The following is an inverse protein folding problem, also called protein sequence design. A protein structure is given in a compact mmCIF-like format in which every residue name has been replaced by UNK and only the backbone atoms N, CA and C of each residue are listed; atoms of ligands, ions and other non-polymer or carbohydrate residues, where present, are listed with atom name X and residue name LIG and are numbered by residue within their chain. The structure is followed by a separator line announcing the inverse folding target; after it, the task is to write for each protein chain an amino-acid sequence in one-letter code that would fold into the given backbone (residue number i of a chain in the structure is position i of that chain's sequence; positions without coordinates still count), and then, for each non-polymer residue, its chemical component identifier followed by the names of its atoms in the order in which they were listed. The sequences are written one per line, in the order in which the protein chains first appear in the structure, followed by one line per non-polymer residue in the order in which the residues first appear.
data_IF_028544034232
#
_entry.id   IF_028544034232
#
_cell.length_a   1.000
_cell.length_b   1.000
_cell.length_c   1.000
_cell.angle_alpha   90.00
_cell.angle_beta   90.00
_cell.angle_gamma   90.00
#
_symmetry.space_group_name_H-M   'P 1'
#
loop_
_entity.id
_entity.type
_entity.pdbx_description
1 polymer ?
#
# COMPACT_ATOMS: atom_id res chain seq x y z
N UNK A 1 7.24 -7.02 -8.04
CA UNK A 1 7.52 -6.29 -6.71
C UNK A 1 6.08 -6.61 -5.75
N UNK A 2 4.63 -6.92 -5.86
CA UNK A 2 3.95 -6.93 -5.45
C UNK A 2 3.52 -8.37 -5.10
N UNK A 3 4.23 -9.57 -6.07
CA UNK A 3 4.14 -10.80 -5.93
C UNK A 3 5.21 -11.15 -4.76
N UNK A 4 6.66 -10.54 -4.80
CA UNK A 4 7.90 -10.44 -3.88
C UNK A 4 7.37 -10.41 -2.88
N UNK A 5 6.10 -9.14 -2.39
CA UNK A 5 5.72 -8.58 -0.98
C UNK A 5 5.12 -10.09 -0.64
N UNK A 6 4.10 -10.57 -1.72
CA UNK A 6 3.37 -11.64 -1.04
C UNK A 6 4.21 -12.81 -0.69
N UNK A 7 5.02 -13.46 -0.99
CA UNK A 7 6.47 -14.79 -0.72
C UNK A 7 7.06 -13.92 0.21
N UNK A 8 6.88 -12.28 1.03
CA UNK A 8 7.86 -12.19 2.08
C UNK A 8 6.59 -12.35 3.56
N UNK A 9 5.44 -12.17 2.90
CA UNK A 9 4.05 -11.93 4.02
C UNK A 9 4.15 -13.40 4.05
N UNK A 10 3.88 -14.33 3.35
CA UNK A 10 3.59 -15.71 3.93
C UNK A 10 4.93 -15.96 4.42
N UNK A 11 6.38 -15.79 4.94
CA UNK A 11 7.28 -16.62 5.34
C UNK A 11 7.32 -15.54 6.87
N UNK A 12 6.88 -14.26 6.53
CA UNK A 12 7.31 -13.60 7.79
C UNK A 12 5.31 -13.77 9.25
N UNK A 13 4.86 -14.06 8.41
CA UNK A 13 3.50 -14.21 9.16
C UNK A 13 3.51 -15.73 10.07
N UNK A 14 4.75 -16.90 9.80
CA UNK A 14 5.12 -17.85 10.63
C UNK A 14 6.03 -17.70 11.91
N UNK A 15 7.22 -16.92 10.93
CA UNK A 15 8.52 -15.97 11.80
C UNK A 15 8.31 -14.65 12.61
N UNK A 16 7.15 -13.90 12.23
CA UNK A 16 7.35 -12.53 12.63
C UNK A 16 6.19 -12.72 14.05
N UNK A 17 6.53 -12.37 15.44
CA UNK A 17 5.81 -11.90 16.39
C UNK A 17 4.50 -10.80 16.66
N UNK A 18 5.47 -9.80 15.41
CA UNK A 18 4.77 -8.74 15.08
C UNK A 18 3.58 -8.46 13.65
N UNK A 19 2.59 -8.11 13.68
CA UNK A 19 1.96 -8.55 12.56
C UNK A 19 2.55 -7.72 11.44
N UNK A 20 2.79 -8.36 10.23
CA UNK A 20 3.38 -7.93 8.82
C UNK A 20 2.45 -7.36 7.97
N UNK A 21 2.53 -6.11 7.58
CA UNK A 21 1.62 -5.30 6.95
C UNK A 21 2.06 -4.70 5.18
N UNK A 22 1.27 -4.38 4.43
CA UNK A 22 1.68 -3.86 3.09
C UNK A 22 1.53 -2.39 3.66
N UNK A 23 2.11 -1.43 3.02
CA UNK A 23 2.03 0.04 3.22
C UNK A 23 1.02 0.52 4.19
N UNK A 24 1.29 0.66 5.20
CA UNK A 24 1.27 1.33 6.22
C UNK A 24 -0.40 0.79 7.04
N UNK A 25 -0.58 -0.33 6.45
CA UNK A 25 -2.35 -0.32 7.15
C UNK A 25 -2.13 -0.70 8.28
N UNK A 26 -3.24 -0.37 9.02
CA UNK A 26 -3.63 0.15 10.36
C UNK A 26 -3.68 -1.46 11.27
N UNK A 27 -3.62 -1.82 11.67
CA UNK A 27 -3.78 -3.17 12.71
C UNK A 27 -4.78 -2.64 14.49
N UNK A 28 -5.48 -3.47 14.55
CA UNK A 28 -6.43 -3.40 15.43
C UNK A 28 -5.25 -3.63 17.07
N UNK A 29 -5.89 -3.20 18.39
CA UNK A 29 -5.25 -3.22 19.22
C UNK A 29 -5.14 -4.29 20.19
N UNK A 30 -3.27 -4.71 20.13
CA UNK A 30 -3.56 -6.17 21.02
C UNK A 30 -3.05 -5.48 22.69
N UNK A 31 -2.51 -6.59 23.40
CA UNK A 31 -2.16 -5.87 24.70
C UNK A 31 -1.24 -5.12 24.96
N UNK A 32 -0.27 -5.14 24.37
CA UNK A 32 0.87 -4.26 23.91
C UNK A 32 0.79 -3.02 23.07
N UNK A 33 0.03 -2.81 22.44
CA UNK A 33 -0.28 -1.26 21.91
C UNK A 33 -0.55 -1.86 19.60
N UNK A 34 -0.46 -1.26 19.34
CA UNK A 34 -0.78 -1.29 17.94
C UNK A 34 0.44 -1.41 16.87
N UNK A 35 1.79 -1.98 17.30
CA UNK A 35 2.74 -2.15 16.75
C UNK A 35 2.66 -3.21 15.55
N UNK A 36 3.28 -3.23 14.47
CA UNK A 36 3.03 -3.39 13.16
C UNK A 36 4.52 -3.00 11.89
N UNK A 37 4.61 -4.06 11.84
CA UNK A 37 5.74 -4.10 10.43
C UNK A 37 5.34 -3.85 8.94
N UNK A 38 5.29 -2.44 8.50
CA UNK A 38 5.20 -2.09 7.44
C UNK A 38 5.78 -2.61 6.80
N UNK A 39 6.09 -3.45 5.39
CA UNK A 39 6.72 -3.46 3.83
C UNK A 39 6.06 -2.54 2.85
N UNK A 40 6.96 -1.73 3.29
CA UNK A 40 6.08 -0.33 2.27
C UNK A 40 6.56 -0.62 0.85
N UNK A 41 5.46 -0.30 0.47
CA UNK A 41 5.48 -0.49 -1.42
C UNK A 41 4.64 0.83 -1.98
N UNK A 42 4.96 1.85 -1.30
CA UNK A 42 4.12 2.92 -1.78
C UNK A 42 5.02 3.69 -2.92
N UNK A 43 6.57 3.32 -2.74
CA UNK A 43 6.90 4.00 -3.63
C UNK A 43 6.75 3.79 -5.17
N UNK A 44 6.80 2.46 -5.07
CA UNK A 44 5.91 1.74 -6.50
C UNK A 44 4.61 1.82 -6.63
N UNK A 45 3.76 2.68 -6.30
CA UNK A 45 2.30 3.42 -6.89
C UNK A 45 2.57 4.32 -8.01
N UNK A 46 3.59 5.37 -7.80
CA UNK A 46 4.29 5.87 -8.94
C UNK A 46 5.15 5.10 -10.33
N UNK A 47 4.65 6.22 -11.16
CA UNK A 47 5.50 6.04 -12.38
C UNK A 47 6.83 5.85 -12.17
N UNK A 48 7.78 5.07 -12.72
CA UNK A 48 9.43 5.07 -12.66
C UNK A 48 10.34 6.30 -12.16
N UNK A 49 10.03 7.59 -13.68
CA UNK A 49 10.43 8.64 -13.60
C UNK A 49 10.21 9.03 -12.58
N UNK A 50 9.37 8.95 -11.44
CA UNK A 50 9.41 10.04 -10.12
C UNK A 50 9.56 8.98 -9.18
N UNK A 51 10.29 8.34 -9.19
CA UNK A 51 10.74 7.24 -8.37
C UNK A 51 11.82 7.93 -7.91
N UNK A 52 12.56 8.07 -6.75
CA UNK A 52 13.79 8.75 -6.01
C UNK A 52 14.44 7.05 -6.04
N UNK A 53 15.90 7.20 -6.44
CA UNK A 53 16.55 5.87 -5.88
C UNK A 53 17.70 6.39 -5.41
N UNK A 54 18.08 5.43 -4.63
CA UNK A 54 19.20 5.88 -3.68
C UNK A 54 20.58 5.17 -3.98
N UNK A 55 21.77 6.22 -4.17
CA UNK A 55 23.11 5.22 -4.45
C UNK A 55 24.04 4.61 -3.42
N UNK A 56 24.56 3.80 -3.23
CA UNK A 56 25.66 3.42 -1.75
C UNK A 56 25.77 5.23 -2.05
N UNK A 57 26.72 5.02 -1.01
CA UNK A 57 27.14 6.40 0.16
C UNK A 57 26.77 7.35 -0.53
N UNK A 58 25.52 7.40 -0.79
CA UNK A 58 24.78 8.87 -1.02
C UNK A 58 24.09 9.58 0.22
N UNK A 59 23.56 10.83 0.01
CA UNK A 59 23.22 11.42 1.43
C UNK A 59 21.59 11.03 1.53
N UNK A 60 21.36 11.03 2.34
CA UNK A 60 19.95 10.45 2.95
C UNK A 60 19.09 11.83 3.53
N UNK A 61 18.22 12.59 2.95
CA UNK A 61 18.13 14.06 2.98
C UNK A 61 16.35 13.87 3.57
N UNK A 62 16.00 12.39 4.07
CA UNK A 62 14.78 13.02 4.73
C UNK A 62 14.93 13.02 6.51
N UNK A 63 15.94 13.19 6.82
CA UNK A 63 16.16 14.03 8.36
C UNK A 63 15.45 15.24 8.21
N UNK A 64 13.98 15.99 8.45
CA UNK A 64 13.21 16.90 8.38
C UNK A 64 14.09 16.84 9.89
N UNK A 65 14.67 18.02 10.36
CA UNK A 65 15.09 19.00 11.27
C UNK A 65 16.51 18.58 12.23
N UNK A 66 17.20 17.81 12.09
CA UNK A 66 18.35 18.25 12.42
C UNK A 66 19.45 17.99 11.52
N UNK A 67 20.33 19.28 10.99
CA UNK A 67 21.76 19.40 9.97
C UNK A 67 22.17 17.91 9.90
N UNK A 68 21.84 16.64 10.32
CA UNK A 68 22.43 15.76 10.62
C UNK A 68 22.79 15.09 9.22
N UNK A 69 24.00 14.83 8.86
CA UNK A 69 24.53 13.86 7.93
C UNK A 69 24.00 12.88 8.05
N UNK A 70 23.46 12.22 6.99
CA UNK A 70 22.96 10.16 7.25
C UNK A 70 23.70 10.15 5.69
N UNK A 71 24.62 9.16 5.55
CA UNK A 71 25.18 8.22 4.50
C UNK A 71 24.30 7.09 4.03
N UNK A 72 23.94 6.91 3.16
CA UNK A 72 23.13 5.42 2.44
C UNK A 72 24.33 3.99 2.77
N UNK A 73 25.00 3.55 3.39
CA UNK A 73 25.71 2.84 3.56
C UNK A 73 25.02 1.11 2.52
N UNK A 74 25.83 0.59 2.18
CA UNK A 74 25.46 -0.91 1.27
C UNK A 74 25.38 -1.88 2.91
N UNK A 75 24.51 -2.83 2.94
CA UNK A 75 24.87 -3.76 3.90
C UNK A 75 26.13 -5.04 3.45
N UNK A 76 27.00 -5.21 4.05
CA UNK A 76 27.76 -5.96 4.21
C UNK A 76 27.70 -6.77 5.22
N UNK A 77 28.64 -7.78 5.83
CA UNK A 77 29.12 -8.91 6.89
C UNK A 77 29.14 -8.06 8.09
N UNK A 78 29.41 -6.73 7.97
CA UNK A 78 29.63 -5.69 8.95
C UNK A 78 28.66 -6.13 9.93
N UNK A 79 28.19 -5.86 11.56
CA UNK A 79 27.63 -5.97 12.14
C UNK A 79 26.11 -4.57 12.01
N UNK A 80 24.93 -4.22 12.43
CA UNK A 80 24.00 -3.57 12.04
C UNK A 80 24.75 -2.42 13.19
N UNK A 81 24.87 -2.07 14.09
CA UNK A 81 25.57 -1.16 14.75
C UNK A 81 26.69 -0.83 14.37
N UNK A 82 27.65 -1.08 13.74
CA UNK A 82 29.12 -0.63 12.94
C UNK A 82 28.21 0.73 12.65
N UNK A 83 27.44 -0.41 10.95
CA UNK A 83 26.76 0.75 9.81
C UNK A 83 26.02 1.78 10.41
N UNK A 84 25.25 1.44 11.55
CA UNK A 84 24.31 2.94 12.59
C UNK A 84 25.60 4.12 12.80
N UNK A 85 26.84 3.20 13.03
CA UNK A 85 27.41 4.65 14.01
C UNK A 85 28.40 5.14 12.03
N UNK A 86 28.80 4.54 11.74
CA UNK A 86 29.66 5.07 10.24
C UNK A 86 28.50 5.97 9.44
N UNK A 87 27.49 5.67 9.53
CA UNK A 87 26.28 6.13 8.48
C UNK A 87 25.98 7.81 8.87
N UNK A 88 26.56 8.15 10.04
CA UNK A 88 26.12 9.10 10.52
C UNK A 88 27.42 10.38 11.00
N UNK A 89 28.41 9.96 10.40
CA UNK A 89 29.72 10.99 9.76
C UNK A 89 30.40 10.59 8.47
N UNK A 90 30.80 12.08 7.89
CA UNK A 90 30.79 11.69 6.51
C UNK A 90 32.32 11.08 6.33
N UNK A 91 33.20 11.50 7.58
CA UNK A 91 34.98 11.02 7.05
C UNK A 91 34.86 9.07 7.02
N UNK A 92 33.92 8.54 8.07
CA UNK A 92 34.08 7.57 8.17
C UNK A 92 33.25 7.03 7.07
N UNK A 93 32.03 7.58 6.76
CA UNK A 93 31.65 6.94 5.27
C UNK A 93 32.07 6.65 4.43
N UNK A 94 33.22 8.26 4.15
CA UNK A 94 34.08 8.26 3.19
C UNK A 94 34.84 6.72 2.95
N UNK A 95 35.97 6.82 4.21
CA UNK A 95 36.61 5.62 4.36
C UNK A 95 35.90 4.63 4.03
N UNK A 96 35.07 4.47 4.88
CA UNK A 96 34.15 2.83 4.45
C UNK A 96 33.84 2.52 2.84
N UNK A 97 33.11 3.87 1.81
CA UNK A 97 32.95 3.39 0.85
C UNK A 97 34.70 3.42 -0.09
N UNK A 98 35.82 3.98 0.49
CA UNK A 98 37.39 3.62 -0.24
C UNK A 98 37.51 1.95 -0.11
N UNK A 99 37.01 1.31 0.97
CA UNK A 99 37.39 0.15 1.02
C UNK A 99 36.33 -1.09 1.06
N UNK A 100 34.71 -0.37 0.60
CA UNK A 100 33.41 -1.97 0.50
C UNK A 100 32.79 -1.04 -1.00
N UNK A 101 32.93 -2.03 -1.39
CA UNK A 101 32.21 -2.48 -3.02
C UNK A 101 30.66 -2.20 -2.98
N UNK A 102 30.23 -1.70 -3.22
CA UNK A 102 28.42 -1.46 -3.93
C UNK A 102 28.45 -1.85 -5.20
N UNK A 103 28.58 -2.99 -5.40
CA UNK A 103 28.00 -3.83 -6.69
C UNK A 103 27.36 -4.69 -6.60
N UNK A 104 26.28 -3.83 -7.77
CA UNK A 104 24.86 -5.00 -7.15
C UNK A 104 24.96 -6.63 -7.61
N UNK A 105 24.63 -7.48 -6.73
CA UNK A 105 24.83 -8.91 -6.78
C UNK A 105 23.71 -9.06 -7.98
N UNK A 106 24.47 -10.26 -8.88
CA UNK A 106 23.65 -10.62 -9.66
C UNK A 106 22.31 -11.41 -9.55
N UNK A 107 21.07 -11.12 -9.48
CA UNK A 107 20.10 -11.46 -9.20
C UNK A 107 19.53 -12.54 -10.27
N UNK A 108 19.94 -12.19 -11.10
CA UNK A 108 19.50 -13.00 -12.60
C UNK A 108 18.48 -14.18 -12.84
N UNK A 109 19.37 -15.18 -12.07
CA UNK A 109 18.21 -16.96 -11.93
C UNK A 109 16.87 -16.83 -10.67
N UNK A 110 17.54 -15.65 -9.41
CA UNK A 110 16.45 -15.19 -8.98
C UNK A 110 15.42 -14.64 -9.14
N UNK A 111 15.16 -14.07 -9.97
CA UNK A 111 14.30 -13.04 -10.57
C UNK A 111 13.60 -13.69 -11.83
N UNK A 112 14.34 -14.51 -12.51
CA UNK A 112 13.90 -15.56 -13.13
C UNK A 112 12.44 -16.42 -12.78
N UNK A 113 12.75 -17.06 -11.49
CA UNK A 113 11.92 -17.92 -11.07
C UNK A 113 10.98 -17.22 -10.40
N UNK A 114 11.37 -16.18 -10.16
CA UNK A 114 10.67 -14.96 -8.88
C UNK A 114 9.05 -14.71 -10.09
N UNK A 115 9.69 -14.32 -11.40
CA UNK A 115 9.32 -14.14 -12.35
C UNK A 115 8.10 -14.86 -12.93
N UNK A 116 8.54 -16.64 -13.70
CA UNK A 116 7.90 -17.80 -13.77
C UNK A 116 7.04 -18.32 -12.20
N UNK A 117 7.46 -17.82 -11.32
CA UNK A 117 6.19 -18.02 -10.42
C UNK A 117 5.01 -17.21 -10.12
N UNK A 118 5.37 -15.54 -10.51
CA UNK A 118 4.89 -14.79 -10.42
C UNK A 118 3.69 -15.24 -11.77
N UNK A 119 3.89 -15.46 -12.59
CA UNK A 119 3.34 -15.84 -14.14
C UNK A 119 2.30 -17.38 -13.91
N UNK A 120 2.48 -18.12 -12.75
CA UNK A 120 1.93 -19.10 -12.87
C UNK A 120 0.75 -18.74 -11.45
N UNK A 121 0.88 -17.76 -10.45
CA UNK A 121 -0.21 -17.41 -9.85
C UNK A 121 -1.19 -16.38 -9.48
N UNK A 122 -2.51 -17.13 -8.79
CA UNK A 122 -3.91 -16.37 -8.64
C UNK A 122 -3.35 -14.81 -8.51
N UNK A 123 -2.23 -14.51 -8.10
CA UNK A 123 -2.01 -12.94 -7.79
C UNK A 123 -1.84 -12.38 -9.44
N UNK A 124 -1.01 -13.14 -10.65
CA UNK A 124 -1.07 -12.69 -12.11
C UNK A 124 -2.47 -12.86 -12.31
N UNK A 125 -3.20 -13.45 -12.39
CA UNK A 125 -4.73 -13.74 -12.64
C UNK A 125 -5.86 -12.63 -12.57
N UNK A 126 -5.58 -12.47 -11.03
CA UNK A 126 -5.91 -10.93 -10.27
C UNK A 126 -5.75 -9.67 -11.22
N UNK A 127 -4.59 -9.79 -11.52
CA UNK A 127 -4.06 -8.21 -12.18
C UNK A 127 -4.33 -8.56 -13.73
N UNK A 128 -4.70 -9.35 -14.36
CA UNK A 128 -5.04 -9.94 -15.56
C UNK A 128 -6.88 -8.73 -15.27
N UNK A 129 -7.60 -9.46 -14.61
CA UNK A 129 -8.82 -9.08 -14.54
C UNK A 129 -9.15 -7.69 -14.13
N UNK A 130 -7.73 -7.65 -13.04
CA UNK A 130 -7.69 -5.37 -12.54
C UNK A 130 -7.95 -4.82 -14.03
N UNK A 131 -6.65 -5.04 -14.65
CA UNK A 131 -6.31 -4.30 -16.02
C UNK A 131 -7.28 -4.58 -17.22
N UNK A 132 -8.57 -5.63 -16.97
CA UNK A 132 -9.49 -6.01 -18.03
C UNK A 132 -10.40 -4.95 -18.73
N UNK A 133 -10.27 -3.33 -17.99
CA UNK A 133 -10.99 -2.38 -18.01
C UNK A 133 -10.50 -1.57 -17.94
N UNK A 134 -10.72 0.22 -18.28
CA UNK A 134 -9.62 1.27 -17.94
C UNK A 134 -10.84 2.08 -16.83
N UNK A 135 -10.27 2.95 -16.15
CA UNK A 135 -10.84 3.75 -15.69
C UNK A 135 -11.81 5.16 -16.13
N UNK A 136 -12.65 5.38 -16.29
CA UNK A 136 -13.75 6.45 -16.99
C UNK A 136 -13.05 7.99 -16.80
N UNK A 137 -12.57 8.54 -18.11
CA UNK A 137 -12.57 9.56 -18.11
C UNK A 137 -12.85 10.85 -17.33
N UNK A 138 -11.88 11.75 -17.23
CA UNK A 138 -12.83 12.69 -15.90
C UNK A 138 -14.22 13.85 -17.01
N UNK A 139 -14.32 13.49 -18.10
CA UNK A 139 -15.42 14.26 -19.13
C UNK A 139 -16.58 13.09 -18.95
N UNK A 140 -16.53 11.98 -17.43
CA UNK A 140 -17.62 11.09 -17.59
C UNK A 140 -18.03 11.12 -16.44
N UNK A 141 -17.21 11.31 -15.43
CA UNK A 141 -17.08 11.59 -14.04
C UNK A 141 -18.62 11.65 -13.29
N UNK A 142 -19.29 12.79 -13.92
CA UNK A 142 -20.44 13.66 -13.65
C UNK A 142 -21.70 12.42 -13.58
N UNK A 143 -21.36 11.51 -14.77
CA UNK A 143 -22.20 10.65 -14.86
C UNK A 143 -21.82 9.35 -14.74
N UNK A 144 -21.07 9.40 -14.46
CA UNK A 144 -20.41 8.02 -13.40
C UNK A 144 -20.19 7.91 -12.24
N UNK A 145 -18.72 7.79 -11.62
CA UNK A 145 -18.34 8.40 -9.99
C UNK A 145 -19.48 9.42 -9.34
N UNK A 146 -19.85 10.39 -10.01
CA UNK A 146 -20.24 11.36 -9.29
C UNK A 146 -21.74 11.26 -8.68
N UNK A 147 -22.19 10.42 -9.25
CA UNK A 147 -23.60 9.73 -9.23
C UNK A 147 -23.76 8.51 -7.69
N UNK A 148 -22.59 8.30 -7.62
CA UNK A 148 -22.56 7.15 -6.82
C UNK A 148 -23.08 8.19 -5.11
N UNK A 149 -24.16 7.05 -4.63
CA UNK A 149 -25.11 7.34 -3.49
C UNK A 149 -24.07 6.94 -2.30
N UNK A 150 -23.47 8.05 -1.87
CA UNK A 150 -22.74 8.06 -0.67
C UNK A 150 -23.82 7.20 0.63
N UNK A 151 -24.55 7.26 0.94
CA UNK A 151 -25.42 7.04 1.71
C UNK A 151 -26.15 5.58 1.43
N UNK A 152 -25.94 4.81 0.54
CA UNK A 152 -26.10 3.42 0.47
C UNK A 152 -24.71 2.33 0.70
N UNK A 153 -23.99 3.31 1.21
CA UNK A 153 -23.14 2.30 1.67
C UNK A 153 -22.32 2.84 3.52
N UNK A 154 -21.65 1.91 4.29
CA UNK A 154 -21.43 3.01 5.88
C UNK A 154 -20.93 4.33 5.80
N UNK A 155 -20.84 4.44 6.94
CA UNK A 155 -19.99 5.96 7.46
C UNK A 155 -18.69 5.77 7.21
N UNK A 156 -18.28 4.59 7.27
CA UNK A 156 -16.11 4.48 7.57
C UNK A 156 -16.29 4.19 5.43
N UNK A 157 -17.31 4.34 4.93
CA UNK A 157 -16.86 3.71 3.35
C UNK A 157 -16.87 5.37 2.73
N UNK A 158 -18.12 5.91 3.48
CA UNK A 158 -18.92 7.14 2.88
C UNK A 158 -18.24 8.49 3.17
N UNK A 159 -17.66 8.16 4.45
CA UNK A 159 -17.03 9.42 5.15
C UNK A 159 -15.45 9.64 4.21
N UNK A 160 -14.50 9.10 3.83
CA UNK A 160 -13.49 9.34 3.37
C UNK A 160 -13.61 9.80 1.48
N UNK A 161 -14.83 9.43 1.11
CA UNK A 161 -15.09 9.75 -0.02
C UNK A 161 -15.71 10.67 -0.33
N UNK A 162 -16.51 11.95 1.08
CA UNK A 162 -16.95 12.84 1.53
C UNK A 162 -16.20 14.10 1.78
N UNK A 163 -14.91 13.67 2.72
CA UNK A 163 -13.79 14.15 3.41
C UNK A 163 -12.39 13.60 2.31
N UNK A 164 -12.35 13.48 1.53
CA UNK A 164 -10.87 12.57 0.61
C UNK A 164 -9.66 13.52 1.68
N UNK A 165 -9.07 14.45 1.83
CA UNK A 165 -8.43 14.95 2.75
C UNK A 165 -8.52 14.93 4.34
N UNK A 166 -7.32 14.20 5.23
CA UNK A 166 -6.61 13.03 4.88
C UNK A 166 -7.10 11.88 4.61
N UNK A 167 -8.09 11.72 4.50
CA UNK A 167 -8.99 10.25 4.74
C UNK A 167 -8.23 9.34 3.89
N UNK A 168 -8.39 9.50 2.64
CA UNK A 168 -7.98 8.84 1.32
C UNK A 168 -6.34 8.76 1.18
N UNK A 169 -5.73 9.78 1.80
CA UNK A 169 -4.45 9.66 1.54
C UNK A 169 -4.04 8.29 2.81
N UNK A 170 -5.16 7.90 3.38
CA UNK A 170 -4.78 6.70 4.58
C UNK A 170 -5.14 5.18 3.73
N UNK A 171 -4.10 4.52 3.66
CA UNK A 171 -4.08 3.09 3.12
C UNK A 171 -5.42 2.15 3.67
N UNK A 172 -5.34 2.19 5.12
CA UNK A 172 -6.54 1.75 5.32
C UNK A 172 -7.86 2.18 5.10
N UNK A 173 -8.39 3.03 4.71
CA UNK A 173 -9.43 3.98 4.28
C UNK A 173 -9.93 3.39 2.95
N UNK A 174 -8.63 3.61 2.11
CA UNK A 174 -8.49 2.51 0.79
C UNK A 174 -9.40 1.17 0.75
N UNK A 175 -8.36 0.45 1.67
CA UNK A 175 -8.34 -0.90 1.76
C UNK A 175 -10.07 -1.37 1.87
N UNK A 176 -10.64 -0.86 2.65
CA UNK A 176 -11.98 -0.64 3.41
C UNK A 176 -12.93 -0.42 2.31
N UNK A 177 -12.95 1.32 1.39
CA UNK A 177 -13.59 1.64 0.05
C UNK A 177 -13.63 0.35 -0.83
N UNK A 178 -12.38 -0.32 -0.72
CA UNK A 178 -12.26 -1.46 -2.17
C UNK A 178 -12.90 -2.87 -1.42
N UNK A 179 -12.80 -2.81 -0.24
CA UNK A 179 -13.70 -4.10 0.25
C UNK A 179 -15.02 -4.26 -0.08
N UNK A 180 -15.42 -2.73 0.52
CA UNK A 180 -17.19 -2.54 0.60
C UNK A 180 -17.69 -2.53 -1.12
N UNK A 181 -16.85 -2.31 -1.71
CA UNK A 181 -17.63 -1.85 -3.07
C UNK A 181 -17.27 -2.86 -3.91
N UNK A 182 -16.22 -3.56 -3.83
CA UNK A 182 -16.07 -5.03 -4.59
C UNK A 182 -16.79 -6.21 -4.66
N UNK A 183 -17.17 -6.28 -2.61
CA UNK A 183 -18.20 -6.74 -2.44
C UNK A 183 -19.78 -6.34 -2.86
N UNK A 184 -19.94 -5.17 -3.59
CA UNK A 184 -21.17 -4.94 -4.11
C UNK A 184 -21.10 -5.51 -5.51
N UNK A 185 -20.55 -5.82 -6.26
CA UNK A 185 -20.47 -6.14 -7.54
C UNK A 185 -19.46 -4.91 -8.32
N UNK A 186 -18.90 -4.40 -7.77
CA UNK A 186 -17.67 -3.04 -8.56
C UNK A 186 -16.70 -4.02 -8.96
N UNK A 187 -16.30 -3.57 -10.29
CA UNK A 187 -14.98 -4.22 -10.80
C UNK A 187 -13.88 -3.02 -10.24
N UNK A 188 -12.77 -3.77 -9.52
CA UNK A 188 -11.96 -2.94 -8.21
C UNK A 188 -11.06 -1.91 -9.08
N UNK A 189 -10.69 -2.07 -10.43
CA UNK A 189 -10.32 -0.99 -11.72
C UNK A 189 -11.63 0.02 -11.34
N UNK A 190 -12.86 0.20 -11.21
CA UNK A 190 -14.12 1.39 -11.05
C UNK A 190 -13.79 1.82 -10.12
N UNK A 191 -13.46 0.81 -8.77
CA UNK A 191 -12.96 1.40 -7.36
C UNK A 191 -12.02 2.53 -7.61
N UNK A 192 -10.94 2.22 -8.32
CA UNK A 192 -9.34 2.82 -8.33
C UNK A 192 -10.09 4.35 -9.10
N UNK A 193 -10.62 3.92 -10.20
CA UNK A 193 -11.57 5.30 -10.83
C UNK A 193 -12.14 6.13 -9.57
N UNK A 194 -13.26 6.01 -8.80
CA UNK A 194 -13.78 6.35 -8.12
C UNK A 194 -12.77 7.27 -6.96
N UNK A 195 -11.90 6.80 -6.41
CA UNK A 195 -10.64 7.16 -5.70
C UNK A 195 -9.74 8.57 -6.87
N UNK A 196 -9.55 8.19 -7.77
CA UNK A 196 -8.83 8.87 -8.85
C UNK A 196 -9.76 10.39 -8.85
N UNK A 197 -11.20 10.23 -9.22
CA UNK A 197 -11.96 11.18 -8.98
C UNK A 197 -11.87 12.25 -8.25
N UNK A 198 -11.65 11.64 -6.55
CA UNK A 198 -11.02 12.45 -5.40
C UNK A 198 -9.56 12.87 -5.42
N UNK A 199 -8.76 12.35 -6.18
CA UNK A 199 -7.12 12.55 -5.92
C UNK A 199 -6.89 13.65 -7.30
N UNK A 200 -7.80 13.75 -8.22
CA UNK A 200 -7.70 14.67 -9.15
C UNK A 200 -7.99 16.42 -8.92
N UNK A 201 -8.98 15.46 -8.17
CA UNK A 201 -9.61 17.36 -7.27
C UNK A 201 -9.12 17.85 -6.33
N UNK A 202 -9.42 19.54 -6.44
CA UNK A 202 -8.99 20.15 -5.11
C UNK A 202 -9.89 20.01 -3.74
N UNK A 203 -9.00 18.90 -2.73
CA UNK A 203 -9.51 18.80 -1.64
C UNK A 203 -8.83 19.11 -0.30
N UNK A 204 -7.85 20.01 -0.86
CA UNK A 204 -6.63 21.03 -0.09
C UNK A 204 -5.61 20.07 0.20
N UNK A 205 -5.11 19.07 -0.85
CA UNK A 205 -3.77 18.37 -0.86
C UNK A 205 -2.51 19.39 -0.63
N UNK A 206 -2.63 20.16 -0.94
CA UNK A 206 -1.29 21.20 -0.48
C UNK A 206 -0.02 20.47 -2.33
N UNK A 207 0.82 21.56 -1.87
CA UNK A 207 1.67 22.03 -3.32
C UNK A 207 2.61 20.14 -3.30
N UNK A 208 2.62 19.78 -2.55
CA UNK A 208 3.46 18.00 -2.39
C UNK A 208 2.60 17.21 -3.14
N UNK A 209 0.96 17.04 -3.35
CA UNK A 209 0.16 16.27 -4.05
C UNK A 209 0.79 16.21 -5.57
N UNK A 210 0.59 17.83 -6.13
CA UNK A 210 1.56 17.45 -7.65
C UNK A 210 2.76 16.68 -8.05
N UNK A 211 3.21 16.32 -6.82
CA UNK A 211 4.42 15.14 -7.73
C UNK A 211 3.75 13.75 -7.77
N UNK A 212 2.63 12.93 -7.39
CA UNK A 212 2.12 11.96 -7.99
C UNK A 212 0.86 11.86 -8.47
N UNK A 213 1.00 10.60 -9.38
CA UNK A 213 0.00 10.35 -10.57
C UNK A 213 -0.62 9.78 -9.79
N UNK A 214 -2.39 10.80 -9.94
CA UNK A 214 -3.08 10.27 -9.09
C UNK A 214 -3.55 9.00 -9.63
N UNK A 215 -3.82 9.06 -10.77
CA UNK A 215 -4.64 7.16 -11.94
C UNK A 215 -4.22 6.30 -11.04
N UNK A 216 -2.55 6.36 -11.69
CA UNK A 216 -1.40 5.42 -11.26
C UNK A 216 -1.51 4.65 -9.46
N UNK A 217 -1.75 5.97 -8.72
CA UNK A 217 -1.86 5.84 -7.39
C UNK A 217 -2.86 5.19 -6.96
N UNK A 218 -4.06 5.61 -7.11
CA UNK A 218 -5.22 4.54 -7.03
C UNK A 218 -5.56 3.61 -7.51
N UNK A 219 -4.93 3.02 -8.65
CA UNK A 219 -4.76 1.56 -9.08
C UNK A 219 -4.36 1.11 -8.32
N UNK A 220 -3.17 1.16 -7.65
CA UNK A 220 -1.85 0.70 -6.94
C UNK A 220 -2.93 0.46 -5.39
N UNK A 221 -3.25 0.97 -4.67
CA UNK A 221 -3.66 0.81 -3.54
C UNK A 221 -4.87 -0.04 -3.64
N UNK A 222 -6.24 0.34 -4.40
CA UNK A 222 -6.86 -1.03 -5.09
C UNK A 222 -6.62 -2.19 -5.79
N UNK A 223 -5.12 -2.24 -6.42
CA UNK A 223 -4.88 -3.73 -7.40
C UNK A 223 -4.31 -4.57 -5.53
N UNK A 224 -3.21 -3.92 -5.10
CA UNK A 224 -2.59 -3.96 -3.78
C UNK A 224 -3.27 -4.36 -3.10
N UNK A 225 -4.75 -4.15 -2.34
CA UNK A 225 -5.74 -4.85 -1.64
C UNK A 225 -6.66 -5.77 -2.04
N UNK A 226 -6.78 -5.70 -3.00
CA UNK A 226 -7.42 -6.99 -3.74
C UNK A 226 -6.53 -8.41 -4.07
N UNK A 227 -5.32 -7.82 -4.26
CA UNK A 227 -3.98 -9.16 -4.84
C UNK A 227 -4.38 -10.01 -3.36
N UNK A 228 -3.88 -9.28 -2.12
CA UNK A 228 -3.76 -9.76 -1.03
C UNK A 228 -5.14 -10.60 -0.57
N UNK A 229 -6.09 -10.18 -0.90
CA UNK A 229 -7.47 -11.51 -1.05
C UNK A 229 -7.72 -12.43 -1.96
N UNK A 230 -7.34 -12.52 -3.42
CA UNK A 230 -6.95 -12.75 -4.58
C UNK A 230 -5.98 -14.19 -4.05
N UNK A 231 -4.77 -13.72 -3.73
CA UNK A 231 -3.77 -14.82 -3.35
C UNK A 231 -3.99 -15.33 -2.19
N UNK A 232 -5.24 -15.00 -1.24
CA UNK A 232 -5.35 -15.54 0.24
C UNK A 232 -4.49 -15.38 1.20
N UNK A 233 -3.53 -14.15 1.12
CA UNK A 233 -2.83 -13.28 2.04
C UNK A 233 -3.74 -12.05 3.67
N UNK A 234 -4.38 -11.73 2.97
CA UNK A 234 -6.08 -11.08 3.74
C UNK A 234 -6.81 -12.55 3.64
N UNK A 235 -7.35 -13.34 4.70
CA UNK A 235 -8.35 -13.73 5.24
C UNK A 235 -9.66 -13.18 5.55
N UNK A 236 -9.36 -11.94 5.78
CA UNK A 236 -10.93 -11.23 5.46
C UNK A 236 -11.30 -10.94 7.28
N UNK A 237 -10.18 -11.96 8.05
CA UNK A 237 -10.94 -11.83 9.28
C UNK A 237 -11.25 -10.32 10.28
N UNK A 238 -10.25 -9.48 9.94
CA UNK A 238 -10.38 -8.19 10.30
C UNK A 238 -10.93 -7.54 9.37
N UNK A 239 -11.94 -7.66 8.80
CA UNK A 239 -12.88 -7.42 7.74
C UNK A 239 -14.56 -7.06 8.63
N UNK A 240 -14.63 -6.87 9.69
CA UNK A 240 -15.41 -6.30 10.58
C UNK A 240 -16.01 -5.12 11.64
N UNK A 241 -16.87 -5.05 12.07
CA UNK A 241 -17.06 -3.93 12.55
C UNK A 241 -16.66 -3.46 14.05
N UNK A 242 -15.86 -4.76 14.58
CA UNK A 242 -15.09 -4.54 15.80
C UNK A 242 -13.67 -4.27 15.60
N UNK A 243 -13.07 -4.99 14.41
CA UNK A 243 -11.60 -5.02 14.13
C UNK A 243 -11.55 -3.21 13.76
N UNK A 244 -12.55 -3.25 13.04
CA UNK A 244 -12.36 -1.24 12.58
C UNK A 244 -12.74 -0.07 13.29
N UNK A 245 -13.69 -0.56 14.48
CA UNK A 245 -13.51 0.00 15.58
C UNK A 245 -11.52 0.32 16.16
N UNK A 246 -11.53 -1.02 16.75
CA UNK A 246 -9.84 -1.10 17.55
C UNK A 246 -9.18 -0.52 16.07
N UNK A 247 -8.86 -0.12 15.06
CA UNK A 247 -8.06 0.04 14.37
C UNK A 247 -8.60 1.90 14.52
N UNK A 248 -9.10 2.34 14.84
CA UNK A 248 -9.50 3.48 15.33
C UNK A 248 -10.23 4.53 13.65
N UNK A 249 -10.95 3.50 12.76
CA UNK A 249 -11.39 3.91 11.50
C UNK A 249 -12.68 3.69 11.35
N UNK A 250 -13.91 3.71 12.32
CA UNK A 250 -15.31 3.93 12.73
C UNK A 250 -15.59 5.11 13.07
N UNK A 251 -16.28 5.84 12.16
CA UNK A 251 -16.67 7.29 12.67
C UNK A 251 -18.28 7.39 13.19
N UNK A 252 -18.61 6.26 13.36
CA UNK A 252 -19.89 5.97 13.82
C UNK A 252 -20.50 4.57 14.21
N UNK A 253 -20.04 4.65 15.25
CA UNK A 253 -20.29 2.80 15.70
C UNK A 253 -21.66 2.87 15.88
N UNK A 254 -22.61 1.35 15.52
CA UNK A 254 -23.98 1.48 15.46
C UNK A 254 -24.51 2.18 14.40
N UNK A 255 -23.56 2.44 13.37
CA UNK A 255 -24.56 3.12 11.97
C UNK A 255 -25.79 2.08 11.34
N UNK A 256 -26.15 1.33 11.56
CA UNK A 256 -27.07 0.51 11.02
C UNK A 256 -26.59 -0.33 9.68
N UNK A 257 -25.41 -0.53 9.92
CA UNK A 257 -24.17 -1.67 9.18
C UNK A 257 -23.67 -2.47 9.70
N UNK A 258 -23.23 -3.60 8.86
CA UNK A 258 -22.35 -4.72 9.34
C UNK A 258 -21.30 -4.87 8.13
N UNK A 259 -19.81 -4.48 8.95
CA UNK A 259 -18.82 -4.68 7.54
C UNK A 259 -18.66 -6.14 7.61
N UNK A 260 -19.04 -7.37 8.44
CA UNK A 260 -19.14 -8.30 8.04
C UNK A 260 -20.10 -9.03 6.79
N UNK A 261 -21.08 -8.14 6.87
CA UNK A 261 -22.20 -8.76 5.74
C UNK A 261 -21.52 -8.77 4.21
N UNK A 262 -20.43 -8.07 4.34
CA UNK A 262 -19.74 -7.76 2.92
C UNK A 262 -18.72 -8.79 2.61
N UNK A 263 -18.33 -9.89 3.66
CA UNK A 263 -17.20 -11.02 3.54
C UNK A 263 -17.89 -11.69 2.27
N UNK A 264 -18.78 -12.53 2.40
CA UNK A 264 -19.05 -13.28 1.03
C UNK A 264 -19.30 -12.78 -0.28
N UNK A 265 -19.21 -11.54 -0.67
CA UNK A 265 -19.21 -10.73 -1.71
C UNK A 265 -18.10 -10.61 -2.03
N UNK A 266 -17.20 -10.57 -1.62
CA UNK A 266 -15.56 -10.11 -1.58
C UNK A 266 -15.31 -11.61 -1.67
N UNK A 267 -15.75 -12.34 -1.10
CA UNK A 267 -14.94 -14.01 -1.20
C UNK A 267 -15.52 -14.68 -2.52
N UNK A 268 -16.89 -14.33 -3.32
CA UNK A 268 -16.58 -14.93 -4.27
C UNK A 268 -15.59 -13.68 -5.41
N UNK A 269 -15.87 -12.63 -5.41
CA UNK A 269 -15.22 -11.55 -6.30
C UNK A 269 -14.10 -11.68 -6.56
N UNK A 270 -12.94 -12.48 -5.67
CA UNK A 270 -11.57 -12.38 -5.40
C UNK A 270 -11.32 -14.08 -6.19
N UNK A 271 -12.08 -15.19 -6.39
CA UNK A 271 -12.18 -16.38 -7.10
C UNK A 271 -12.12 -16.08 -8.70
N UNK A 272 -12.23 -15.15 -9.13
CA UNK A 272 -12.45 -14.64 -10.42
C UNK A 272 -10.88 -14.58 -11.21
#
# INVERSE_FOLDING_TARGET
MEYLCHRVLRQAYVASELPVVLTGLAVGSRRKGREAISIDLSAYGDPLYMRYTRCAFSLYRKTRGSNGFLACLPRTDSPLEDLLSVRVSPDLAADYAASTGAAIPDGTQGAKRLLQAYLGSDLRRYHQFFDSIGQDEPALWPATYDRFNLNSVPPCVSYPLRCPNPALADPTNIQNVSRVLVSRGWHPRSVAGLIRSRFERDFSWGPNWLYYDAAARADFYVRLHGGLVADGLDDLRDFNCISHQEKGYCPKPWCGFSLGSYKTGLEIASKI
#
